data_IF_754729813335
#
_entry.id   IF_754729813335
#
_cell.length_a   1.000
_cell.length_b   1.000
_cell.length_c   1.000
_cell.angle_alpha   90.00
_cell.angle_beta   90.00
_cell.angle_gamma   90.00
#
_symmetry.space_group_name_H-M   'P 1'
#
loop_
_entity.id
_entity.type
_entity.pdbx_description
1 polymer ?
#
# COMPACT_ATOMS: atom_id res chain seq x y z
N UNK A 1 -3.00 13.44 -17.79
CA UNK A 1 -2.21 12.97 -18.44
C UNK A 1 -1.26 14.23 -18.97
N UNK A 2 -0.09 13.99 -19.60
CA UNK A 2 0.85 14.60 -20.62
C UNK A 2 0.33 14.74 -21.91
N UNK A 3 0.32 15.37 -22.69
CA UNK A 3 -0.08 15.76 -23.99
C UNK A 3 1.03 14.71 -24.91
N UNK A 4 0.28 13.82 -25.78
CA UNK A 4 0.75 12.32 -26.55
C UNK A 4 2.00 13.04 -27.19
N UNK A 5 1.80 14.58 -27.97
CA UNK A 5 2.89 14.67 -28.88
C UNK A 5 3.56 15.45 -28.40
N UNK A 6 4.27 16.44 -27.67
CA UNK A 6 4.86 17.13 -27.02
C UNK A 6 5.81 16.63 -25.56
N UNK A 7 4.42 15.26 -24.67
CA UNK A 7 5.06 14.51 -23.26
C UNK A 7 4.77 16.06 -22.08
N UNK A 8 4.57 16.95 -22.52
CA UNK A 8 4.13 18.16 -21.77
C UNK A 8 3.12 17.59 -20.92
N UNK A 9 2.84 18.35 -19.16
CA UNK A 9 1.87 17.98 -18.73
C UNK A 9 0.70 19.02 -18.62
N UNK A 10 -0.17 19.24 -18.59
CA UNK A 10 -1.33 20.64 -18.40
C UNK A 10 -0.70 21.48 -16.96
N UNK A 11 -0.64 22.36 -17.14
CA UNK A 11 -0.64 23.25 -15.89
C UNK A 11 -1.41 23.11 -14.89
N UNK A 12 -1.03 23.38 -13.67
CA UNK A 12 -2.12 23.16 -12.61
C UNK A 12 -3.13 21.82 -12.56
N UNK A 13 -2.52 21.06 -12.81
CA UNK A 13 -3.12 19.53 -13.40
C UNK A 13 -3.82 19.17 -11.92
N UNK A 14 -3.29 19.36 -10.98
CA UNK A 14 -3.25 19.15 -9.33
C UNK A 14 -3.31 19.79 -8.31
N UNK A 15 -4.18 19.80 -7.71
CA UNK A 15 -5.17 20.50 -6.53
C UNK A 15 -3.85 20.41 -5.04
N UNK A 16 -4.12 21.79 -4.54
CA UNK A 16 -2.85 21.89 -3.24
C UNK A 16 -3.97 22.29 -2.08
N UNK A 17 -3.41 21.86 -1.02
CA UNK A 17 -4.48 20.99 0.32
C UNK A 17 -4.73 23.35 0.21
N UNK A 18 -5.84 23.18 1.35
CA UNK A 18 -5.92 24.28 1.06
C UNK A 18 -5.71 24.45 2.99
N UNK A 19 -5.23 23.80 3.87
CA UNK A 19 -4.31 23.91 5.15
C UNK A 19 -3.31 24.82 4.94
N UNK A 20 -2.82 25.92 5.69
CA UNK A 20 -1.48 26.23 6.05
C UNK A 20 -0.64 25.49 7.67
N UNK A 21 -1.60 24.84 8.45
CA UNK A 21 -0.47 24.46 9.16
C UNK A 21 -0.92 22.71 8.75
N UNK A 22 0.28 22.34 9.72
CA UNK A 22 1.29 21.07 9.27
C UNK A 22 -0.15 19.99 9.66
N UNK A 23 -0.53 20.31 10.76
CA UNK A 23 -1.24 18.70 11.66
C UNK A 23 -2.75 18.55 11.29
N UNK A 24 -3.47 19.53 10.50
CA UNK A 24 -4.29 19.50 9.36
C UNK A 24 -4.17 18.26 7.93
N UNK A 25 -3.01 18.57 7.66
CA UNK A 25 -2.57 17.72 6.77
C UNK A 25 -2.68 16.48 6.70
N UNK A 26 -2.33 15.74 7.53
CA UNK A 26 -2.88 14.65 8.56
C UNK A 26 -3.70 14.11 8.34
N UNK A 27 -5.02 14.42 8.34
CA UNK A 27 -6.51 14.25 9.08
C UNK A 27 -6.90 13.74 7.60
N UNK A 28 -7.31 11.98 7.82
CA UNK A 28 -8.05 11.33 6.82
C UNK A 28 -9.28 11.68 7.49
N UNK A 29 -10.13 12.42 8.10
CA UNK A 29 -11.50 12.28 8.77
C UNK A 29 -12.38 12.24 7.75
N UNK A 30 -13.53 11.62 7.56
CA UNK A 30 -14.28 11.40 6.52
C UNK A 30 -13.68 10.62 5.15
N UNK A 31 -12.67 10.30 5.23
CA UNK A 31 -11.94 9.23 3.87
C UNK A 31 -11.90 8.07 4.27
N UNK A 32 -12.20 7.39 2.99
CA UNK A 32 -12.42 6.18 2.94
C UNK A 32 -11.23 5.24 2.32
N UNK A 33 -10.27 4.31 3.15
CA UNK A 33 -9.35 3.91 2.50
C UNK A 33 -9.58 2.32 3.07
N UNK A 34 -8.55 1.56 1.81
CA UNK A 34 -8.66 -0.23 1.74
C UNK A 34 -7.21 -0.75 1.72
N UNK A 35 -6.71 -1.26 2.85
CA UNK A 35 -5.84 -1.61 3.29
C UNK A 35 -5.32 -3.46 2.50
N UNK A 36 -4.45 -4.19 2.07
CA UNK A 36 -4.92 -5.44 1.08
C UNK A 36 -3.51 -6.13 2.17
N UNK A 37 -3.95 -7.23 2.97
CA UNK A 37 -3.00 -7.98 3.61
C UNK A 37 -3.33 -7.49 4.99
N UNK A 38 -4.12 -7.38 5.55
CA UNK A 38 -4.76 -5.96 6.85
C UNK A 38 -4.46 -6.96 7.86
N UNK A 39 -4.65 -8.23 7.76
CA UNK A 39 -5.14 -8.89 8.99
C UNK A 39 -3.95 -9.14 9.71
N UNK A 40 -2.74 -9.17 9.63
CA UNK A 40 -1.49 -8.92 10.61
C UNK A 40 -0.71 -8.09 10.10
N UNK A 41 0.48 -8.07 10.82
CA UNK A 41 1.80 -7.33 10.89
C UNK A 41 1.82 -5.96 10.16
N UNK A 42 2.53 -6.05 8.86
CA UNK A 42 2.34 -4.34 8.61
C UNK A 42 1.13 -3.73 8.38
N UNK A 43 0.22 -4.52 7.55
CA UNK A 43 -0.97 -4.03 6.79
C UNK A 43 -2.00 -3.90 7.84
N UNK A 44 -2.01 -4.53 8.95
CA UNK A 44 -2.75 -4.27 10.28
C UNK A 44 -2.06 -3.22 11.21
N UNK A 45 -0.90 -3.22 10.96
CA UNK A 45 -0.52 -1.69 11.47
C UNK A 45 -0.89 -0.48 10.42
N UNK A 46 -0.97 -0.34 9.49
CA UNK A 46 -1.16 0.44 8.49
C UNK A 46 -2.48 1.05 9.01
N UNK A 47 -3.33 -0.13 9.08
CA UNK A 47 -5.00 -0.01 9.12
C UNK A 47 -5.10 0.81 10.17
N UNK A 48 -4.38 0.67 11.42
CA UNK A 48 -4.90 1.21 12.20
C UNK A 48 -3.81 2.64 12.42
N UNK A 49 -2.94 2.81 11.82
CA UNK A 49 -2.48 4.34 11.72
C UNK A 49 -3.47 5.09 11.30
N UNK A 50 -4.39 4.85 9.56
CA UNK A 50 -5.08 5.59 9.08
C UNK A 50 -6.51 5.30 9.86
N UNK A 51 -6.84 5.04 10.34
CA UNK A 51 -7.95 4.65 11.46
C UNK A 51 -7.69 5.68 12.34
N UNK A 52 -6.72 5.87 12.99
CA UNK A 52 -6.47 6.47 14.16
C UNK A 52 -6.15 8.11 13.87
N UNK A 53 -6.56 8.25 12.34
CA UNK A 53 -5.94 9.67 11.45
C UNK A 53 -7.51 10.25 11.14
N UNK A 54 -8.54 9.00 11.26
CA UNK A 54 -9.71 9.26 11.38
C UNK A 54 -10.33 8.88 10.02
N UNK A 55 -9.88 7.46 9.09
CA UNK A 55 -10.02 7.50 8.27
C UNK A 55 -10.95 6.29 8.59
N UNK A 56 -12.32 6.15 7.52
CA UNK A 56 -13.15 4.62 7.45
C UNK A 56 -12.02 3.68 6.80
N UNK A 57 -11.90 2.51 7.44
CA UNK A 57 -10.99 1.45 6.90
C UNK A 57 -11.66 -0.05 6.61
N UNK A 58 -10.98 -0.10 5.65
CA UNK A 58 -11.45 -1.78 4.83
C UNK A 58 -10.30 -2.63 5.20
N UNK A 59 -9.96 -3.85 5.59
CA UNK A 59 -8.82 -4.25 6.09
C UNK A 59 -9.36 -5.61 5.16
N UNK A 60 -8.44 -6.27 4.32
CA UNK A 60 -8.47 -7.49 3.40
C UNK A 60 -8.03 -8.33 4.13
N UNK A 61 -8.30 -9.58 3.84
CA UNK A 61 -7.83 -10.67 4.27
C UNK A 61 -7.62 -11.79 2.67
N UNK A 62 -7.05 -12.72 3.01
CA UNK A 62 -7.61 -14.34 2.59
C UNK A 62 -7.64 -15.20 3.21
N UNK A 63 -7.22 -15.30 4.42
CA UNK A 63 -7.16 -16.65 5.27
C UNK A 63 -7.33 -16.79 6.43
N UNK A 64 -6.21 -15.63 6.84
CA UNK A 64 -6.50 -15.35 7.95
C UNK A 64 -7.55 -13.97 8.50
N UNK A 65 -8.46 -15.30 9.42
CA UNK A 65 -9.85 -14.81 9.87
C UNK A 65 -9.77 -13.88 11.14
N UNK A 66 -8.71 -13.77 11.86
CA UNK A 66 -8.73 -13.33 13.26
C UNK A 66 -8.73 -11.20 12.37
N UNK A 67 -8.78 -11.35 11.16
CA UNK A 67 -8.99 -9.99 10.48
C UNK A 67 -10.15 -9.20 10.93
N UNK A 68 -11.22 -10.16 11.44
CA UNK A 68 -12.71 -9.73 11.74
C UNK A 68 -12.56 -9.31 12.75
N UNK A 69 -11.93 -10.03 13.97
CA UNK A 69 -11.88 -9.48 15.45
C UNK A 69 -11.17 -8.35 15.31
N UNK A 70 -9.62 -8.00 14.61
CA UNK A 70 -9.07 -6.75 14.65
C UNK A 70 -9.70 -5.74 14.19
N UNK A 71 -10.78 -5.99 12.81
CA UNK A 71 -11.78 -4.53 12.11
C UNK A 71 -12.80 -4.19 13.23
N UNK A 72 -13.26 -5.04 14.09
CA UNK A 72 -14.03 -4.56 15.42
C UNK A 72 -13.47 -3.77 16.40
N UNK A 73 -11.70 -4.12 16.73
CA UNK A 73 -11.17 -3.48 17.36
C UNK A 73 -10.71 -2.29 17.12
N UNK A 74 -10.30 -2.45 16.05
CA UNK A 74 -10.11 -0.83 15.33
C UNK A 74 -11.65 0.13 15.17
N UNK A 75 -12.66 -0.75 14.85
CA UNK A 75 -13.87 0.62 15.04
C UNK A 75 -13.84 1.09 16.40
N UNK A 76 -14.09 0.10 17.09
CA UNK A 76 -14.70 0.56 18.91
C UNK A 76 -13.31 1.11 19.96
N UNK A 77 -11.83 1.56 18.81
CA UNK A 77 -10.83 1.99 19.66
C UNK A 77 -11.31 3.44 18.91
N UNK A 78 -11.46 3.89 17.84
CA UNK A 78 -10.77 4.97 16.80
C UNK A 78 -11.97 5.73 16.98
N UNK A 79 -13.89 4.83 16.73
CA UNK A 79 -14.81 5.72 16.19
C UNK A 79 -14.78 5.96 14.91
N UNK A 80 -14.19 4.93 14.29
CA UNK A 80 -14.41 5.03 12.70
C UNK A 80 -15.10 3.83 11.92
N UNK A 81 -15.63 3.68 11.07
CA UNK A 81 -16.27 2.47 10.30
C UNK A 81 -14.86 2.02 10.16
N UNK A 82 -15.30 0.53 10.62
CA UNK A 82 -13.39 -0.75 10.26
C UNK A 82 -14.58 -1.96 9.53
N UNK A 83 -14.24 -2.49 8.71
CA UNK A 83 -14.79 -3.92 8.45
C UNK A 83 -13.61 -4.86 7.60
N UNK A 84 -13.98 -6.17 7.69
CA UNK A 84 -12.60 -6.99 7.09
C UNK A 84 -13.81 -7.73 6.12
N UNK A 85 -13.02 -7.75 4.66
CA UNK A 85 -13.49 -8.45 3.57
C UNK A 85 -12.23 -9.68 3.51
N UNK A 86 -12.63 -10.64 2.90
CA UNK A 86 -12.08 -11.75 2.18
C UNK A 86 -12.19 -11.51 0.66
N UNK A 87 -10.94 -11.71 0.75
CA UNK A 87 -10.55 -10.90 -0.82
C UNK A 87 -9.07 -12.05 -2.24
N UNK A 88 -9.53 -12.39 -3.06
CA UNK A 88 -8.42 -12.99 -3.52
C UNK A 88 -7.91 -11.60 -4.58
N UNK A 89 -6.57 -11.86 -4.25
CA UNK A 89 -6.11 -10.06 -4.66
C UNK A 89 -5.43 -10.71 -6.40
N UNK A 90 -5.06 -12.68 -6.24
CA UNK A 90 -4.56 -13.13 -7.48
C UNK A 90 -5.85 -12.90 -8.74
N UNK A 91 -6.79 -12.27 -8.75
CA UNK A 91 -7.87 -12.03 -9.77
C UNK A 91 -8.61 -10.70 -9.48
N UNK A 92 -9.09 -10.45 -10.82
CA UNK A 92 -8.91 -8.76 -10.82
C UNK A 92 -10.70 -8.63 -10.44
N UNK A 93 -11.33 -9.03 -11.24
CA UNK A 93 -12.81 -9.53 -10.84
C UNK A 93 -13.25 -9.80 -9.11
N UNK A 94 -12.39 -10.14 -8.31
CA UNK A 94 -12.45 -10.52 -6.58
C UNK A 94 -11.79 -9.11 -6.56
N UNK A 95 -11.10 -8.56 -6.71
CA UNK A 95 -10.65 -7.11 -6.53
C UNK A 95 -11.29 -6.06 -6.46
N UNK A 96 -11.68 -5.99 -8.05
CA UNK A 96 -12.90 -4.85 -8.18
C UNK A 96 -14.22 -4.91 -7.71
N UNK A 97 -14.87 -6.38 -7.99
CA UNK A 97 -16.20 -6.71 -7.00
C UNK A 97 -16.44 -6.05 -5.51
N UNK A 98 -14.88 -6.12 -4.48
CA UNK A 98 -14.61 -5.41 -3.13
C UNK A 98 -14.63 -4.39 -3.38
N UNK A 99 -13.61 -4.30 -4.02
CA UNK A 99 -13.34 -2.41 -4.25
C UNK A 99 -14.94 -1.34 -4.13
N UNK A 100 -15.96 -1.96 -5.39
CA UNK A 100 -16.90 -1.36 -5.81
C UNK A 100 -17.77 -1.58 -4.54
N UNK A 101 -18.01 -2.56 -3.65
CA UNK A 101 -19.07 -3.08 -2.45
C UNK A 101 -18.28 -2.01 -1.58
N UNK A 102 -17.12 -1.88 -1.18
CA UNK A 102 -16.70 -0.98 0.11
C UNK A 102 -17.18 0.47 -0.29
N UNK A 103 -16.91 0.71 -1.64
CA UNK A 103 -17.32 2.09 -1.99
C UNK A 103 -18.64 2.54 -1.78
N UNK A 104 -19.38 1.41 -1.75
CA UNK A 104 -21.43 0.98 -1.89
C UNK A 104 -21.23 1.30 -0.75
N UNK A 105 -20.51 0.56 0.50
CA UNK A 105 -20.81 0.20 1.92
C UNK A 105 -20.69 1.34 2.78
N UNK A 106 -19.57 2.02 2.62
CA UNK A 106 -18.96 2.92 3.46
C UNK A 106 -19.80 4.14 3.42
N UNK A 107 -19.16 4.96 2.38
CA UNK A 107 -19.58 6.81 2.17
C UNK A 107 -19.47 6.98 1.15
N UNK A 108 -19.69 5.82 -0.18
CA UNK A 108 -19.58 6.24 -1.53
C UNK A 108 -18.42 6.91 -1.96
N UNK A 109 -17.30 6.71 -1.35
CA UNK A 109 -16.39 7.23 -2.19
C UNK A 109 -14.78 6.47 -1.66
N UNK A 110 -13.97 6.51 -2.42
CA UNK A 110 -12.38 5.53 -2.04
C UNK A 110 -11.25 7.01 -2.13
N UNK A 111 -10.20 6.76 -1.19
CA UNK A 111 -9.49 8.31 -1.14
C UNK A 111 -8.10 7.18 -1.03
N UNK A 112 -7.83 6.33 -0.73
CA UNK A 112 -6.67 5.87 -0.01
C UNK A 112 -6.59 4.03 -0.66
N UNK A 113 -5.51 3.59 -1.16
CA UNK A 113 -5.41 2.11 -1.51
C UNK A 113 -4.07 1.41 -1.00
N UNK A 114 -4.08 1.12 -0.21
CA UNK A 114 -2.39 0.61 0.33
C UNK A 114 -2.59 -1.04 -0.23
N UNK A 115 -1.91 -1.26 -0.96
CA UNK A 115 -1.46 -2.41 -2.13
C UNK A 115 -0.43 -3.00 -0.59
N UNK A 116 -0.49 -4.03 0.12
CA UNK A 116 0.03 -4.17 1.04
C UNK A 116 0.47 -5.68 0.71
N UNK A 117 -0.62 -6.98 0.44
CA UNK A 117 -0.91 -8.27 0.26
C UNK A 117 0.65 -8.64 -0.80
N UNK A 118 1.22 -9.76 -0.07
CA UNK A 118 2.33 -9.85 -0.88
C UNK A 118 2.98 -11.68 0.05
N UNK A 119 3.59 -12.46 -0.42
CA UNK A 119 3.69 -13.67 0.12
C UNK A 119 5.27 -13.72 -0.25
N UNK A 120 6.33 -14.39 0.34
CA UNK A 120 7.48 -14.50 0.08
C UNK A 120 8.19 -16.14 -0.47
N UNK A 121 9.51 -15.86 -0.99
CA UNK A 121 10.03 -17.06 -1.83
C UNK A 121 11.22 -17.40 -0.66
N UNK A 122 10.10 -18.95 -0.11
CA UNK A 122 11.19 -19.82 0.35
C UNK A 122 11.83 -20.73 -0.03
N UNK A 123 12.53 -20.54 -1.10
CA UNK A 123 12.73 -22.02 -1.46
C UNK A 123 14.27 -22.30 -1.75
N UNK A 124 14.60 -20.67 -1.54
CA UNK A 124 15.99 -20.49 -1.83
C UNK A 124 16.32 -20.04 -2.92
N UNK A 125 17.64 -20.96 -3.09
CA UNK A 125 18.13 -21.09 -4.65
C UNK A 125 17.15 -21.16 -6.10
N UNK A 126 17.12 -19.99 -6.48
CA UNK A 126 15.89 -19.94 -7.64
C UNK A 126 16.35 -21.32 -8.77
N UNK A 127 17.59 -21.77 -8.91
CA UNK A 127 17.49 -22.84 -9.84
C UNK A 127 16.71 -24.76 -9.55
N UNK A 128 16.63 -24.49 -8.02
CA UNK A 128 16.28 -25.68 -7.21
C UNK A 128 14.61 -25.24 -6.76
N UNK A 129 14.36 -23.99 -6.98
CA UNK A 129 12.52 -23.24 -6.81
C UNK A 129 11.71 -23.71 -7.94
N UNK A 130 10.55 -24.44 -7.58
CA UNK A 130 9.55 -24.65 -7.96
C UNK A 130 8.73 -23.44 -9.20
N UNK A 131 8.37 -23.87 -10.10
CA UNK A 131 7.89 -22.72 -11.53
C UNK A 131 6.58 -22.32 -11.01
N UNK A 132 6.21 -23.32 -10.40
CA UNK A 132 4.87 -23.28 -9.86
C UNK A 132 4.55 -22.09 -8.37
N UNK A 133 5.71 -21.98 -7.67
CA UNK A 133 6.01 -20.59 -6.59
C UNK A 133 6.02 -19.92 -6.95
N UNK A 134 7.11 -19.93 -8.10
CA UNK A 134 7.64 -18.92 -8.67
C UNK A 134 6.03 -18.08 -9.35
N UNK A 135 5.14 -18.49 -10.12
CA UNK A 135 4.03 -18.39 -10.68
C UNK A 135 3.20 -17.54 -9.41
N UNK A 136 3.22 -18.31 -8.45
CA UNK A 136 2.61 -17.81 -7.46
C UNK A 136 2.78 -16.52 -6.72
N UNK A 137 3.89 -16.67 -6.42
CA UNK A 137 4.76 -15.40 -6.15
C UNK A 137 4.45 -14.25 -7.12
N UNK A 138 4.91 -13.97 -7.99
CA UNK A 138 4.37 -13.22 -8.94
C UNK A 138 2.76 -12.60 -9.32
N UNK A 139 2.13 -13.59 -9.44
CA UNK A 139 0.82 -13.47 -9.24
C UNK A 139 0.30 -12.75 -8.37
N UNK A 140 0.89 -13.18 -6.80
CA UNK A 140 0.33 -12.04 -5.42
C UNK A 140 0.88 -11.15 -6.09
N UNK A 141 1.87 -10.90 -5.92
CA UNK A 141 2.98 -9.66 -5.11
C UNK A 141 2.81 -8.74 -6.72
N UNK A 142 2.75 -9.12 -7.98
CA UNK A 142 2.58 -8.08 -8.80
C UNK A 142 1.24 -8.27 -9.60
N UNK A 143 0.46 -9.43 -10.33
CA UNK A 143 -0.44 -8.87 -10.89
C UNK A 143 -1.71 -8.70 -9.83
N UNK A 144 -1.52 -8.70 -8.64
CA UNK A 144 -2.23 -8.39 -7.68
C UNK A 144 -2.31 -7.13 -7.41
N UNK A 145 -1.44 -6.94 -7.19
CA UNK A 145 -0.82 -4.89 -7.24
C UNK A 145 -1.45 -4.34 -8.16
N UNK A 146 -1.37 -4.56 -9.74
CA UNK A 146 -1.37 -4.23 -10.37
C UNK A 146 -3.40 -4.22 -10.66
N UNK A 147 -4.17 -5.17 -10.56
CA UNK A 147 -5.33 -5.37 -9.86
C UNK A 147 -6.38 -4.30 -9.31
N UNK A 148 -5.14 -4.38 -8.08
CA UNK A 148 -5.76 -3.19 -7.25
C UNK A 148 -5.71 -2.05 -7.47
N UNK A 149 -4.79 -1.82 -8.13
CA UNK A 149 -4.19 -0.18 -9.39
C UNK A 149 -5.54 -0.25 -9.70
N UNK A 150 -5.36 -0.84 -10.52
CA UNK A 150 -6.67 -0.57 -11.51
C UNK A 150 -7.91 -0.32 -11.39
N UNK A 151 -8.60 -1.23 -9.85
CA UNK A 151 -9.95 -0.88 -9.78
C UNK A 151 -10.01 0.54 -8.70
N UNK A 152 -9.13 0.50 -8.00
CA UNK A 152 -8.77 1.94 -7.49
C UNK A 152 -8.80 2.96 -8.53
N UNK A 153 -7.79 3.29 -9.20
CA UNK A 153 -8.01 3.96 -10.17
C UNK A 153 -8.73 4.48 -10.89
N UNK A 154 -10.01 3.77 -11.08
CA UNK A 154 -11.17 3.76 -12.26
C UNK A 154 -11.99 4.59 -10.85
N UNK A 155 -12.35 4.70 -9.46
CA UNK A 155 -12.78 5.35 -8.65
C UNK A 155 -12.21 6.59 -8.90
N UNK A 156 -10.74 6.83 -8.83
CA UNK A 156 -10.77 8.02 -8.72
C UNK A 156 -10.37 9.03 -9.65
N UNK A 157 -10.58 8.87 -11.06
CA UNK A 157 -10.75 8.86 -12.06
C UNK A 157 -12.63 9.54 -11.87
N UNK A 158 -13.10 9.08 -11.89
CA UNK A 158 -14.76 8.76 -11.87
C UNK A 158 -15.19 10.34 -10.38
N UNK A 159 -14.31 10.05 -9.82
CA UNK A 159 -14.08 10.72 -8.53
C UNK A 159 -14.13 12.23 -8.80
N UNK A 160 -12.73 12.41 -10.32
CA UNK A 160 -12.33 13.73 -10.17
C UNK A 160 -12.71 14.28 -11.47
N UNK A 161 -13.48 13.35 -12.05
CA UNK A 161 -14.40 13.75 -13.20
C UNK A 161 -15.95 14.39 -12.88
N UNK A 162 -16.50 13.41 -11.97
CA UNK A 162 -17.99 14.01 -11.41
C UNK A 162 -17.93 14.95 -9.92
N UNK A 163 -16.78 14.93 -9.25
CA UNK A 163 -16.81 15.94 -8.14
C UNK A 163 -17.67 14.93 -7.03
N UNK A 164 -18.37 13.91 -7.17
CA UNK A 164 -19.35 13.41 -6.73
C UNK A 164 -19.13 11.84 -5.88
N UNK A 165 -19.55 11.50 -5.02
CA UNK A 165 -19.54 10.08 -4.40
C UNK A 165 -20.70 9.36 -5.54
N UNK A 166 -20.82 7.97 -5.64
CA UNK A 166 -21.27 7.17 -6.20
C UNK A 166 -22.30 7.02 -6.40
N UNK A 167 -23.31 7.77 -5.08
CA UNK A 167 -24.44 8.39 -4.23
C UNK A 167 -25.17 9.61 -4.91
N UNK A 168 -24.25 10.08 -6.08
CA UNK A 168 -24.59 11.72 -6.19
C UNK A 168 -24.34 12.65 -5.34
N UNK A 169 -23.76 12.53 -4.11
CA UNK A 169 -23.06 13.55 -3.12
C UNK A 169 -22.35 14.31 -3.56
N UNK A 170 -21.69 15.44 -3.39
CA UNK A 170 -20.58 16.35 -3.52
C UNK A 170 -19.50 15.83 -2.35
N UNK A 171 -18.24 15.66 -3.01
CA UNK A 171 -16.81 15.05 -2.54
C UNK A 171 -16.10 16.14 -1.54
N UNK A 172 -16.49 15.75 -0.21
CA UNK A 172 -15.66 17.00 0.99
C UNK A 172 -14.53 16.49 1.06
N UNK A 173 -14.09 17.63 1.39
CA UNK A 173 -12.51 17.49 1.78
C UNK A 173 -11.41 16.18 0.67
N UNK A 174 -11.76 16.21 -0.56
CA UNK A 174 -10.85 15.32 -2.04
C UNK A 174 -10.33 16.36 -2.30
N UNK A 175 -8.83 15.86 -2.43
CA UNK A 175 -8.05 16.53 -3.37
C UNK A 175 -7.99 15.61 -4.44
N UNK A 176 -7.24 14.39 -4.57
CA UNK A 176 -7.48 13.07 -5.13
C UNK A 176 -7.19 12.27 -4.55
N UNK A 177 -7.31 10.66 -5.43
CA UNK A 177 -6.70 9.64 -4.99
C UNK A 177 -5.09 9.64 -4.68
N UNK A 178 -4.98 8.90 -3.63
CA UNK A 178 -3.48 7.98 -2.89
C UNK A 178 -3.14 6.25 -3.06
N UNK A 179 -2.58 6.35 -4.02
CA UNK A 179 -2.23 4.83 -3.86
C UNK A 179 -0.88 4.23 -3.27
N UNK A 180 -0.30 3.19 -2.16
CA UNK A 180 0.55 2.84 -1.66
C UNK A 180 0.87 1.55 -2.26
N UNK A 181 1.96 1.58 -2.28
CA UNK A 181 2.15 -0.02 -2.75
C UNK A 181 3.45 -0.33 -1.26
N UNK A 182 3.35 -1.60 -1.12
CA UNK A 182 4.33 -2.10 -0.01
C UNK A 182 5.03 -2.66 -0.76
N UNK A 183 6.58 -1.84 -1.13
CA UNK A 183 7.36 -2.93 -2.11
C UNK A 183 8.32 -3.59 -0.81
N UNK A 184 9.75 -3.15 -1.38
CA UNK A 184 10.74 -3.90 -0.25
C UNK A 184 11.84 -3.27 -0.44
N UNK A 185 12.79 -3.27 0.51
CA UNK A 185 14.68 -3.49 0.42
C UNK A 185 14.84 -4.13 -0.67
N UNK A 186 14.03 -5.61 -0.74
CA UNK A 186 14.78 -6.48 -1.61
C UNK A 186 14.77 -6.02 -3.65
N UNK A 187 14.10 -4.70 -3.42
CA UNK A 187 13.47 -4.06 -4.57
C UNK A 187 14.95 -3.05 -5.23
N UNK A 188 15.55 -3.18 -4.02
CA UNK A 188 17.04 -2.51 -4.30
C UNK A 188 18.03 -2.87 -4.72
N UNK A 189 18.43 -3.89 -3.54
CA UNK A 189 19.21 -4.44 -2.91
C UNK A 189 19.53 -6.58 -3.47
N UNK A 190 20.62 -7.22 -3.70
CA UNK A 190 20.17 -8.45 -3.63
C UNK A 190 20.67 -8.79 -1.73
N UNK A 191 19.33 -9.79 -1.21
CA UNK A 191 19.47 -10.04 0.04
C UNK A 191 20.56 -11.02 0.15
N UNK A 192 21.31 -11.19 1.54
CA UNK A 192 22.47 -12.16 1.57
C UNK A 192 22.75 -12.56 2.82
N UNK A 193 22.09 -13.48 3.67
CA UNK A 193 22.28 -14.91 2.79
C UNK A 193 21.39 -15.58 2.27
N UNK A 194 20.36 -14.86 2.48
CA UNK A 194 18.85 -15.00 1.91
C UNK A 194 18.54 -15.38 0.14
N UNK A 195 18.59 -16.06 -0.31
CA UNK A 195 18.21 -16.17 -1.85
C UNK A 195 16.89 -16.26 -1.88
N UNK A 196 16.27 -15.44 -3.13
CA UNK A 196 15.32 -14.80 -3.15
C UNK A 196 14.76 -14.32 -4.48
N UNK A 197 15.41 -14.35 -5.33
CA UNK A 197 15.72 -14.22 -6.60
C UNK A 197 14.19 -13.57 -7.40
N UNK A 198 13.07 -14.13 -7.04
CA UNK A 198 11.54 -13.98 -7.90
C UNK A 198 10.89 -12.94 -7.04
N UNK A 199 11.10 -12.59 -5.87
CA UNK A 199 10.70 -11.92 -4.86
C UNK A 199 11.64 -10.73 -4.55
N UNK A 200 12.93 -10.48 -5.02
CA UNK A 200 13.20 -9.40 -5.40
C UNK A 200 13.05 -8.31 -6.81
N UNK A 201 12.85 -9.62 -7.97
CA UNK A 201 11.96 -8.83 -9.13
C UNK A 201 10.91 -8.52 -9.05
N UNK A 202 9.89 -8.96 -8.29
CA UNK A 202 8.44 -8.77 -8.40
C UNK A 202 8.45 -7.49 -7.42
N UNK A 203 9.44 -7.05 -5.73
CA UNK A 203 9.48 -5.95 -5.71
C UNK A 203 9.84 -4.75 -6.21
N UNK A 204 10.97 -5.66 -6.98
CA UNK A 204 11.89 -4.13 -7.96
C UNK A 204 10.43 -3.89 -8.90
N UNK A 205 10.12 -4.55 -9.60
CA UNK A 205 8.78 -3.90 -10.24
C UNK A 205 7.67 -3.36 -9.76
N UNK A 206 7.23 -4.10 -8.63
CA UNK A 206 6.41 -2.58 -8.15
C UNK A 206 6.93 -1.43 -7.39
N UNK A 207 8.33 -1.29 -6.97
CA UNK A 207 8.71 0.23 -6.90
C UNK A 207 8.70 1.12 -8.87
N UNK A 208 8.41 0.23 -9.87
CA UNK A 208 8.71 0.49 -11.43
C UNK A 208 7.41 1.12 -11.14
N UNK A 209 6.75 0.15 -11.49
CA UNK A 209 5.18 -0.02 -11.56
C UNK A 209 4.55 1.61 -10.81
N UNK A 210 5.36 1.77 -9.79
CA UNK A 210 4.49 2.98 -8.43
C UNK A 210 4.97 4.11 -9.48
N UNK A 211 6.22 4.51 -10.00
CA UNK A 211 6.89 5.63 -10.99
C UNK A 211 5.97 5.71 -12.26
N UNK A 212 5.40 4.68 -13.08
CA UNK A 212 4.43 4.56 -14.32
C UNK A 212 3.57 5.00 -13.95
N UNK A 213 2.36 4.43 -12.67
CA UNK A 213 1.21 4.94 -12.54
C UNK A 213 1.01 6.12 -11.90
N UNK A 214 2.32 7.26 -11.08
CA UNK A 214 2.42 8.42 -10.85
C UNK A 214 2.05 9.49 -12.17
N UNK A 215 2.77 8.25 -13.47
CA UNK A 215 2.55 9.58 -14.32
C UNK A 215 1.29 9.49 -15.43
N UNK A 216 0.96 8.09 -14.98
CA UNK A 216 -0.33 8.29 -16.12
C UNK A 216 -1.03 8.41 -15.24
N UNK A 217 -1.37 8.35 -13.94
CA UNK A 217 -2.82 9.15 -12.99
C UNK A 217 -2.76 10.43 -12.67
N UNK A 218 -1.50 11.57 -13.20
CA UNK A 218 -1.53 13.04 -13.16
C UNK A 218 -2.81 13.62 -13.54
N UNK A 219 -3.46 14.27 -12.43
CA UNK A 219 -4.56 14.88 -12.24
C UNK A 219 -6.01 13.85 -11.44
N UNK A 220 -5.51 13.01 -11.24
CA UNK A 220 -6.43 12.24 -10.21
C UNK A 220 -6.08 11.55 -8.90
N UNK A 221 -4.72 10.80 -9.25
CA UNK A 221 -4.46 10.28 -8.04
C UNK A 221 -2.78 10.57 -8.16
N UNK A 222 -1.97 10.01 -6.87
CA UNK A 222 -0.75 10.04 -6.46
C UNK A 222 -0.30 8.61 -6.23
N UNK A 223 0.76 8.16 -6.81
CA UNK A 223 1.30 6.92 -6.15
C UNK A 223 2.33 6.47 -5.95
N UNK A 224 2.46 6.25 -5.10
CA UNK A 224 4.26 5.84 -4.23
C UNK A 224 4.30 4.75 -3.64
N UNK A 225 5.92 3.84 -3.51
CA UNK A 225 5.99 3.03 -2.66
C UNK A 225 6.59 3.28 -1.29
N UNK A 226 7.04 2.39 -0.63
CA UNK A 226 7.70 1.86 0.51
C UNK A 226 7.75 0.95 0.66
N UNK A 227 9.68 0.46 1.14
CA UNK A 227 10.48 -0.48 1.15
C UNK A 227 10.63 -0.23 2.18
N UNK A 228 9.91 -1.50 2.78
CA UNK A 228 10.67 -1.62 4.78
C UNK A 228 11.73 -2.10 4.39
N UNK A 229 12.60 -2.60 5.24
CA UNK A 229 13.68 -3.50 5.59
C UNK A 229 13.25 -5.00 6.21
N UNK A 230 13.81 -5.40 7.51
CA UNK A 230 13.36 -6.07 8.24
C UNK A 230 12.64 -5.46 9.29
N UNK A 231 11.27 -6.18 9.15
CA UNK A 231 10.61 -5.65 10.36
C UNK A 231 9.59 -7.11 11.00
N UNK A 232 9.52 -7.32 12.17
CA UNK A 232 9.43 -8.43 12.67
C UNK A 232 7.47 -8.42 12.77
N UNK A 233 7.50 -9.50 11.74
CA UNK A 233 6.43 -10.27 11.10
C UNK A 233 5.82 -11.49 10.82
N UNK A 234 5.23 -12.27 11.13
CA UNK A 234 4.88 -13.38 10.34
C UNK A 234 5.41 -13.75 9.23
N UNK A 235 5.43 -12.97 8.26
CA UNK A 235 6.28 -13.21 7.05
C UNK A 235 7.75 -13.31 6.81
N UNK A 236 8.09 -13.01 8.26
CA UNK A 236 9.94 -13.17 8.74
C UNK A 236 10.05 -14.43 9.22
N UNK A 237 8.60 -15.04 9.38
CA UNK A 237 9.14 -16.10 10.51
C UNK A 237 9.20 -17.39 10.35
N UNK A 238 9.67 -17.77 9.21
CA UNK A 238 10.34 -19.01 8.61
C UNK A 238 12.10 -18.49 8.17
N UNK A 239 12.48 -17.41 8.75
CA UNK A 239 14.06 -17.22 8.75
C UNK A 239 14.14 -17.65 10.17
N UNK A 240 15.48 -18.52 10.17
CA UNK A 240 15.99 -19.04 11.25
C UNK A 240 16.90 -17.96 12.20
N UNK A 241 16.60 -18.28 13.12
CA UNK A 241 17.60 -17.06 14.24
C UNK A 241 18.72 -16.84 13.63
N UNK A 242 19.75 -17.77 13.44
CA UNK A 242 20.83 -17.56 12.62
C UNK A 242 21.20 -16.39 11.66
N UNK A 243 20.18 -16.75 10.83
CA UNK A 243 20.10 -15.77 9.61
C UNK A 243 19.81 -14.62 10.03
N UNK A 244 18.92 -14.80 11.04
CA UNK A 244 18.17 -13.50 11.49
C UNK A 244 19.58 -12.58 12.33
N UNK A 245 20.20 -13.09 12.88
CA UNK A 245 21.74 -12.42 13.79
C UNK A 245 22.56 -12.24 12.57
N UNK A 246 22.61 -12.47 11.47
CA UNK A 246 23.31 -12.00 10.53
C UNK A 246 22.58 -11.10 9.67
N UNK A 247 21.65 -10.93 9.21
CA UNK A 247 20.70 -10.14 9.08
C UNK A 247 20.48 -8.52 9.80
N UNK A 248 20.58 -8.90 11.30
CA UNK A 248 20.49 -7.64 12.18
C UNK A 248 21.69 -7.00 12.43
N UNK A 249 22.97 -7.75 12.23
CA UNK A 249 24.56 -7.31 12.06
C UNK A 249 24.61 -6.74 10.90
N UNK A 250 24.06 -6.07 9.68
CA UNK A 250 23.69 -5.58 8.60
C UNK A 250 23.16 -4.48 8.59
N UNK A 251 21.94 -4.17 10.01
CA UNK A 251 20.89 -3.10 9.74
C UNK A 251 22.27 -2.08 10.55
N UNK A 252 22.36 -0.94 10.09
CA UNK A 252 23.06 0.23 11.05
C UNK A 252 22.83 0.34 12.32
N UNK A 253 20.61 0.22 12.64
CA UNK A 253 20.17 0.73 13.65
C UNK A 253 20.29 -0.83 14.33
N UNK A 254 20.69 -1.67 14.19
CA UNK A 254 21.20 -2.65 14.83
C UNK A 254 20.03 -3.63 15.30
N UNK A 255 19.19 -3.44 15.08
CA UNK A 255 17.44 -4.18 15.16
C UNK A 255 16.56 -4.03 13.72
N UNK A 256 15.99 -5.01 13.98
CA UNK A 256 14.77 -5.09 13.13
C UNK A 256 13.96 -3.88 13.31
N UNK A 257 13.03 -3.45 12.46
CA UNK A 257 12.05 -2.49 12.89
C UNK A 257 10.42 -3.80 13.34
N UNK A 258 9.84 -2.34 14.18
CA UNK A 258 7.94 -2.49 14.05
C UNK A 258 7.31 -2.35 13.46
N UNK A 259 6.35 -3.13 13.23
CA UNK A 259 5.00 -2.61 11.95
C UNK A 259 4.53 -0.99 12.46
N UNK A 260 4.59 -0.74 13.98
CA UNK A 260 3.73 0.29 14.33
C UNK A 260 5.03 1.62 13.96
N UNK A 261 6.22 1.31 13.65
CA UNK A 261 6.94 2.42 13.26
C UNK A 261 7.36 2.39 11.50
N UNK A 262 6.48 1.87 10.98
CA UNK A 262 5.91 2.44 9.34
C UNK A 262 4.38 3.40 9.26
N UNK A 263 3.70 3.11 10.57
CA UNK A 263 2.73 4.02 10.49
C UNK A 263 2.90 5.67 10.16
N UNK A 264 3.68 6.00 10.00
CA UNK A 264 4.20 7.46 10.12
C UNK A 264 4.30 7.51 8.75
N UNK A 265 4.91 6.85 7.73
CA UNK A 265 5.27 6.95 6.52
C UNK A 265 4.32 6.56 5.39
N UNK A 266 3.14 5.64 5.98
CA UNK A 266 2.05 5.28 5.77
C UNK A 266 0.68 6.73 5.70
N UNK A 267 0.53 7.21 6.66
CA UNK A 267 0.24 8.39 6.55
C UNK A 267 0.45 9.57 6.55
N UNK A 268 1.93 9.65 6.26
CA UNK A 268 2.24 10.98 5.12
C UNK A 268 1.97 10.64 3.83
N UNK A 269 2.17 9.72 3.00
CA UNK A 269 1.95 9.48 1.45
C UNK A 269 0.20 9.05 1.65
N UNK A 270 -0.76 8.43 2.78
CA UNK A 270 -2.00 8.93 2.20
C UNK A 270 -2.64 9.62 2.91
N UNK A 271 -2.27 10.90 2.84
CA UNK A 271 -2.48 12.18 3.69
C UNK A 271 -2.19 13.43 2.71
N UNK A 272 -2.84 14.45 3.02
CA UNK A 272 -2.48 16.13 1.98
C UNK A 272 -1.21 16.53 2.34
N UNK A 273 -0.62 16.20 3.34
CA UNK A 273 0.63 16.34 3.54
C UNK A 273 1.90 15.98 2.63
N UNK A 274 1.65 14.92 1.73
CA UNK A 274 2.42 14.45 0.65
C UNK A 274 1.65 15.01 -0.59
N UNK A 275 0.58 16.06 -0.70
CA UNK A 275 0.08 16.38 -1.92
C UNK A 275 1.21 16.84 -3.31
N UNK A 276 2.00 17.28 -2.90
CA UNK A 276 3.29 17.12 -3.63
C UNK A 276 4.51 15.67 -4.07
N UNK A 277 4.06 14.81 -3.43
CA UNK A 277 5.08 13.26 -3.47
C UNK A 277 4.17 12.38 -4.29
N UNK A 278 4.61 12.02 -5.72
CA UNK A 278 4.47 10.84 -6.20
C UNK A 278 5.43 10.43 -7.33
N UNK A 279 5.33 9.49 -7.48
CA UNK A 279 6.51 8.82 -8.58
C UNK A 279 7.65 8.16 -7.30
N UNK A 280 7.65 8.28 -5.81
CA UNK A 280 8.66 8.30 -4.87
C UNK A 280 8.65 6.41 -4.24
N UNK A 281 9.89 6.00 -3.93
CA UNK A 281 9.86 5.15 -3.01
C UNK A 281 10.57 5.92 -1.78
N UNK A 282 9.82 5.25 -0.75
CA UNK A 282 10.41 5.58 0.51
C UNK A 282 10.92 4.28 1.45
N UNK A 283 12.63 4.37 1.84
CA UNK A 283 13.01 3.38 2.28
C UNK A 283 12.81 3.45 3.99
N UNK A 284 12.31 2.95 4.63
CA UNK A 284 11.89 2.50 5.90
C UNK A 284 12.29 0.96 6.51
N UNK A 285 14.24 1.75 6.87
CA UNK A 285 15.30 -0.05 6.63
C UNK A 285 15.93 0.15 8.15
N UNK A 286 16.15 0.74 8.57
CA UNK A 286 16.68 1.33 9.55
C UNK A 286 18.13 1.42 9.34
N UNK A 287 18.70 2.21 7.82
CA UNK A 287 19.84 2.13 7.43
C UNK A 287 20.13 1.62 6.36
N UNK A 288 19.40 -0.38 6.38
CA UNK A 288 20.11 -1.27 5.71
C UNK A 288 20.81 -1.12 4.33
N UNK A 289 19.99 -0.17 3.73
CA UNK A 289 20.36 0.44 1.91
C UNK A 289 21.29 1.25 1.64
N UNK A 290 21.78 2.40 2.76
CA UNK A 290 22.13 3.38 3.04
C UNK A 290 23.66 2.78 2.52
N UNK A 291 24.40 2.04 3.06
CA UNK A 291 25.90 1.98 2.48
C UNK A 291 26.15 1.03 0.86
#
# INVERSE_FOLDING_TARGET
MADSKTGLFPHNNMPTPQSDLVMPLFSLKGRTAIVSGAGAGIGLAVAQGLAEAGANVAIWYNSNTQALDEAANIEAKFGVKCKAYQVNIGTYESVKEAVDEIVREFNGRLDVFVANSGIAWEEGSFIDGSLDTMSKVLKVNLDGTFFCAKAAALHWRRQREEGTTVDGKPLENYLVGSFICTASISGHIVNVPQMQAVYNASKAAVIHACKSFAIEWTGFARANSISPGYIKTELTAFISDETKNVLRGKIPMGREGEPRELKGAYLYLASDASSYTTGIDLLVDGGYCAP
#
